data_IF_465514045635
#
_entry.id   IF_465514045635
#
_cell.length_a   1.000
_cell.length_b   1.000
_cell.length_c   1.000
_cell.angle_alpha   90.00
_cell.angle_beta   90.00
_cell.angle_gamma   90.00
#
_symmetry.space_group_name_H-M   'P 1'
#
loop_
_entity.id
_entity.type
_entity.pdbx_description
1 polymer ?
#
# COMPACT_ATOMS: atom_id res chain seq x y z
N UNK A 1 -16.64 14.59 5.56
CA UNK A 1 -14.95 14.19 5.89
C UNK A 1 -14.46 13.60 4.49
N UNK A 2 -12.85 13.94 4.84
CA UNK A 2 -12.02 14.15 3.64
C UNK A 2 -11.69 12.84 3.45
N UNK A 3 -12.14 11.39 2.31
CA UNK A 3 -11.89 10.54 2.31
C UNK A 3 -9.90 10.16 2.66
N UNK A 4 -9.72 9.15 2.71
CA UNK A 4 -8.11 8.60 3.47
C UNK A 4 -7.65 8.52 1.97
N UNK A 5 -6.59 9.04 1.81
CA UNK A 5 -4.80 9.42 0.63
C UNK A 5 -3.75 9.37 1.36
N UNK A 6 -2.91 8.34 0.51
CA UNK A 6 -1.82 8.00 0.54
C UNK A 6 -0.59 9.35 1.32
N UNK A 7 0.00 9.38 2.41
CA UNK A 7 0.98 9.98 2.97
C UNK A 7 2.08 10.16 2.32
N UNK A 8 2.56 11.03 2.17
CA UNK A 8 4.30 11.43 1.44
C UNK A 8 5.49 10.54 2.19
N UNK A 9 6.32 10.04 1.75
CA UNK A 9 7.53 9.51 2.54
C UNK A 9 7.24 8.55 2.95
N UNK A 10 6.47 7.63 3.14
CA UNK A 10 5.97 6.22 3.57
C UNK A 10 6.67 4.88 2.83
N UNK A 11 6.09 5.24 1.43
CA UNK A 11 6.24 3.65 0.29
C UNK A 11 6.15 2.19 0.85
N UNK A 12 5.03 1.82 2.35
CA UNK A 12 4.93 0.60 2.91
C UNK A 12 4.31 -0.37 2.11
N UNK A 13 3.61 0.38 1.20
CA UNK A 13 2.77 -0.54 -0.07
C UNK A 13 3.49 -0.93 -0.73
N UNK A 14 4.70 -0.31 -0.74
CA UNK A 14 5.49 -0.91 -2.42
C UNK A 14 6.23 -2.32 -2.02
N UNK A 15 6.27 -2.46 -0.33
CA UNK A 15 6.74 -4.25 -0.42
C UNK A 15 5.38 -4.97 -0.47
N UNK A 16 5.72 -5.67 -1.51
CA UNK A 16 4.71 -6.09 -2.47
C UNK A 16 4.98 -7.66 -2.76
N UNK A 17 5.26 -7.98 -2.10
CA UNK A 17 5.80 -9.70 -2.86
C UNK A 17 4.66 -10.87 -2.36
N UNK A 18 4.50 -11.06 -3.68
CA UNK A 18 2.97 -11.98 -3.95
C UNK A 18 2.90 -13.53 -3.31
N UNK A 19 4.45 -14.33 -3.33
CA UNK A 19 4.72 -15.00 -2.78
C UNK A 19 4.34 -15.08 -1.08
N UNK A 20 4.23 -13.88 -0.36
CA UNK A 20 3.56 -13.63 1.47
C UNK A 20 2.40 -13.11 1.47
N UNK A 21 1.88 -13.18 0.32
CA UNK A 21 0.14 -12.53 0.10
C UNK A 21 -0.68 -13.61 -0.51
N UNK A 22 -0.91 -14.92 -0.17
CA UNK A 22 -1.56 -15.91 -0.70
C UNK A 22 -2.93 -14.92 -0.45
N UNK A 23 -3.33 -14.43 0.56
CA UNK A 23 -4.64 -13.65 0.39
C UNK A 23 -5.56 -12.80 -0.63
N UNK A 24 -4.39 -12.62 -1.69
CA UNK A 24 -5.03 -11.96 -2.47
C UNK A 24 -4.57 -12.45 -4.10
N UNK A 25 -4.65 -13.66 -4.12
CA UNK A 25 -5.27 -14.63 -5.04
C UNK A 25 -6.86 -14.27 -6.11
N UNK A 26 -7.04 -14.21 -4.95
CA UNK A 26 -8.60 -14.22 -5.64
C UNK A 26 -9.07 -12.81 -5.94
N UNK A 27 -8.36 -11.51 -5.62
CA UNK A 27 -8.67 -9.87 -6.08
C UNK A 27 -7.40 -10.06 -6.89
N UNK A 28 -6.67 -10.62 -7.87
CA UNK A 28 -5.70 -10.26 -8.53
C UNK A 28 -6.28 -11.10 -9.93
N UNK A 29 -6.02 -10.84 -11.23
CA UNK A 29 -5.84 -11.47 -12.29
C UNK A 29 -4.62 -11.72 -12.26
N UNK A 30 -4.80 -12.66 -13.58
CA UNK A 30 -3.37 -12.77 -14.27
C UNK A 30 -2.47 -12.26 -14.86
N UNK A 31 -3.16 -10.87 -15.53
CA UNK A 31 -2.44 -9.69 -16.10
C UNK A 31 -1.70 -9.14 -14.90
N UNK A 32 -2.75 -8.81 -13.49
CA UNK A 32 -2.17 -7.96 -12.28
C UNK A 32 -1.12 -9.10 -11.92
N UNK A 33 -1.03 -9.99 -11.43
CA UNK A 33 -0.46 -10.98 -11.31
C UNK A 33 1.32 -10.82 -12.07
N UNK A 34 1.20 -11.55 -13.35
CA UNK A 34 2.28 -10.86 -13.74
C UNK A 34 2.97 -9.67 -13.93
N UNK A 35 1.93 -8.16 -13.69
CA UNK A 35 2.61 -7.11 -14.13
C UNK A 35 3.30 -6.67 -12.38
N UNK A 36 2.98 -7.10 -11.51
CA UNK A 36 2.94 -7.13 -9.79
C UNK A 36 4.70 -7.54 -9.66
N UNK A 37 4.27 -9.02 -10.37
CA UNK A 37 6.02 -9.81 -10.59
C UNK A 37 6.69 -9.25 -11.23
N UNK A 38 6.89 -8.55 -12.38
CA UNK A 38 7.42 -7.88 -13.07
C UNK A 38 8.05 -6.81 -11.98
N UNK A 39 7.38 -5.81 -11.63
CA UNK A 39 7.64 -4.55 -11.31
C UNK A 39 8.16 -5.01 -9.31
N UNK A 40 8.33 -6.18 -9.20
CA UNK A 40 8.59 -6.28 -7.55
C UNK A 40 10.23 -6.85 -7.83
N UNK A 41 11.22 -6.90 -7.25
CA UNK A 41 12.42 -6.95 -6.97
C UNK A 41 12.31 -8.43 -6.11
N UNK A 42 13.70 -8.58 -6.04
CA UNK A 42 14.05 -10.76 -5.50
C UNK A 42 13.95 -10.22 -3.69
N UNK A 43 13.76 -8.66 -3.71
CA UNK A 43 14.00 -8.79 -1.91
C UNK A 43 12.49 -8.06 -1.60
N UNK A 44 11.01 -8.37 -2.41
CA UNK A 44 10.11 -7.79 -1.91
C UNK A 44 9.51 -6.90 -2.61
N UNK A 45 10.67 -5.91 -2.62
CA UNK A 45 10.54 -4.43 -2.88
C UNK A 45 9.90 -4.17 -3.83
N UNK A 46 8.61 -3.23 -5.04
CA UNK A 46 9.23 -2.42 -6.33
C UNK A 46 10.34 -2.21 -6.72
N UNK A 47 10.21 -2.47 -7.86
CA UNK A 47 11.26 -1.77 -8.45
C UNK A 47 11.33 0.00 -8.73
N UNK A 48 10.01 0.34 -8.66
CA UNK A 48 9.43 1.43 -8.77
C UNK A 48 9.91 2.71 -7.61
N UNK A 49 10.32 1.81 -6.35
CA UNK A 49 10.07 2.80 -5.14
C UNK A 49 11.30 3.64 -4.95
N UNK A 50 11.74 4.56 -4.78
CA UNK A 50 13.04 5.36 -4.63
C UNK A 50 13.03 5.17 -2.99
N UNK A 51 13.72 4.60 -2.64
CA UNK A 51 13.81 3.81 -0.91
C UNK A 51 14.59 4.88 -0.35
N UNK A 52 15.13 6.24 -0.78
CA UNK A 52 15.49 7.03 0.11
C UNK A 52 14.61 8.24 0.26
N UNK A 53 14.04 8.27 -0.56
CA UNK A 53 12.76 9.36 -0.70
C UNK A 53 11.87 8.38 -0.62
N UNK A 54 11.55 7.60 -0.40
CA UNK A 54 10.25 6.50 -0.09
C UNK A 54 8.90 7.01 -0.79
N UNK A 55 9.26 7.07 -2.32
CA UNK A 55 8.48 8.17 -3.18
C UNK A 55 8.43 7.17 -4.58
N UNK A 56 6.88 6.59 -5.01
CA UNK A 56 6.50 5.69 -5.85
C UNK A 56 7.51 6.63 -7.25
N UNK A 57 8.73 6.78 -8.63
CA UNK A 57 8.29 6.83 -9.43
C UNK A 57 7.68 7.22 -10.96
N UNK A 58 6.70 6.08 -10.51
CA UNK A 58 5.57 6.24 -11.13
C UNK A 58 4.16 6.84 -10.60
N UNK A 59 4.28 7.13 -9.83
CA UNK A 59 3.31 7.84 -9.14
C UNK A 59 1.95 8.21 -10.17
N UNK A 60 2.12 9.31 -11.05
CA UNK A 60 0.69 9.58 -11.66
C UNK A 60 0.15 8.15 -12.25
N UNK A 61 0.99 7.12 -13.08
CA UNK A 61 0.79 6.26 -13.90
C UNK A 61 0.85 4.78 -13.37
N UNK A 62 0.61 5.04 -11.82
CA UNK A 62 0.27 3.35 -11.04
C UNK A 62 -0.68 2.87 -11.58
N UNK A 63 -0.78 1.41 -11.25
CA UNK A 63 -1.33 0.37 -11.72
C UNK A 63 -2.85 0.75 -10.89
N UNK A 64 -4.18 0.20 -11.02
CA UNK A 64 -4.71 -0.11 -10.30
C UNK A 64 -4.79 -0.50 -8.92
N UNK A 65 -3.90 -1.07 -8.71
CA UNK A 65 -3.43 -1.94 -7.54
C UNK A 65 -2.83 -1.24 -6.61
N UNK A 66 -2.07 -0.77 -7.23
CA UNK A 66 -1.49 0.39 -6.63
C UNK A 66 -1.67 1.51 -5.96
N UNK A 67 -3.41 1.84 -6.27
CA UNK A 67 -4.33 2.89 -6.00
C UNK A 67 -5.31 2.47 -4.59
N UNK A 68 -5.01 2.79 -3.52
CA UNK A 68 -6.00 2.57 -2.69
C UNK A 68 -7.10 2.50 -2.67
N UNK A 69 -8.06 3.73 -3.34
CA UNK A 69 -8.87 4.03 -3.24
C UNK A 69 -9.96 3.01 -4.61
N UNK A 70 -8.86 2.73 -5.35
CA UNK A 70 -9.35 1.65 -6.47
C UNK A 70 -9.11 0.19 -6.48
N UNK A 71 -7.87 -0.53 -5.74
CA UNK A 71 -7.96 -1.73 -5.11
C UNK A 71 -8.67 -2.03 -4.01
N UNK A 72 -9.42 -1.21 -3.45
CA UNK A 72 -9.81 -1.68 -1.83
C UNK A 72 -11.24 -1.80 -2.24
N UNK A 73 -11.67 -1.60 -3.61
CA UNK A 73 -13.10 -1.88 -3.89
C UNK A 73 -13.31 -3.59 -3.85
N UNK A 74 -12.04 -4.25 -3.86
CA UNK A 74 -12.12 -5.76 -4.19
C UNK A 74 -12.26 -6.51 -2.29
N UNK A 75 -12.34 -5.94 -1.82
CA UNK A 75 -12.07 -6.26 0.10
C UNK A 75 -13.62 -5.94 0.59
N UNK A 76 -14.17 -6.47 1.02
CA UNK A 76 -15.70 -6.52 1.39
C UNK A 76 -15.45 -5.84 2.85
N UNK A 77 -14.15 -6.02 3.37
CA UNK A 77 -13.83 -5.04 4.70
C UNK A 77 -13.86 -3.60 4.43
N UNK A 78 -13.68 -3.03 2.85
CA UNK A 78 -13.86 -1.86 2.34
C UNK A 78 -15.24 -1.78 2.01
N UNK A 79 -16.13 -2.38 1.85
CA UNK A 79 -17.37 -2.02 1.56
C UNK A 79 -18.44 -2.13 3.13
N UNK A 80 -17.87 -2.19 3.54
CA UNK A 80 -18.35 -2.28 5.27
C UNK A 80 -17.70 -1.36 6.35
N UNK A 81 -16.50 -0.69 5.90
CA UNK A 81 -15.79 -0.22 7.04
C UNK A 81 -15.07 1.21 6.23
N UNK A 82 -15.32 1.36 5.04
CA UNK A 82 -14.39 2.42 4.07
C UNK A 82 -13.03 2.92 4.42
N UNK A 83 -12.65 4.00 4.60
CA UNK A 83 -11.60 4.18 4.96
C UNK A 83 -11.04 4.13 6.35
N UNK A 84 -11.60 3.08 7.53
CA UNK A 84 -11.00 2.77 8.62
C UNK A 84 -10.59 1.67 8.46
N UNK A 85 -10.95 0.92 6.94
CA UNK A 85 -10.23 -0.52 6.63
C UNK A 85 -8.89 0.24 5.71
N UNK A 86 -9.05 0.90 5.13
CA UNK A 86 -7.52 2.01 4.76
C UNK A 86 -6.65 1.67 5.40
N UNK A 87 -7.01 2.93 6.39
CA UNK A 87 -6.23 3.22 7.58
C UNK A 87 -5.75 1.80 8.67
N UNK A 88 -6.66 1.13 8.80
CA UNK A 88 -6.22 -0.03 9.11
C UNK A 88 -4.63 -0.48 8.64
N UNK A 89 -5.13 -0.87 7.05
CA UNK A 89 -4.18 -1.72 6.01
C UNK A 89 -2.78 -1.03 6.27
N UNK A 90 -2.73 0.26 6.40
CA UNK A 90 -1.61 1.44 6.11
C UNK A 90 -0.63 0.98 7.06
N UNK A 91 -1.64 1.33 8.84
CA UNK A 91 -1.26 1.11 9.73
C UNK A 91 -0.39 -0.48 9.95
N UNK A 92 -1.34 -1.63 9.43
CA UNK A 92 -0.26 -2.71 9.50
C UNK A 92 1.02 -2.56 8.75
N UNK A 93 0.95 -1.90 7.66
CA UNK A 93 1.83 -2.34 6.39
C UNK A 93 3.12 -1.38 7.03
N UNK A 94 2.96 -0.62 8.06
CA UNK A 94 4.09 0.64 7.91
C UNK A 94 4.33 -0.26 9.15
N UNK A 95 4.01 -0.84 10.04
CA UNK A 95 4.14 -1.37 11.46
C UNK A 95 5.30 -2.58 11.51
N UNK A 96 5.01 -3.43 10.33
CA UNK A 96 5.31 -4.72 9.69
C UNK A 96 7.07 -4.50 8.79
N UNK A 97 6.88 -3.38 8.25
CA UNK A 97 8.03 -3.19 7.03
C UNK A 97 8.85 -1.95 7.89
N UNK A 98 8.22 -0.89 9.12
CA UNK A 98 9.06 -0.13 9.36
C UNK A 98 9.50 -0.19 11.04
N UNK A 99 8.28 -0.79 11.88
CA UNK A 99 8.05 -0.93 12.92
C UNK A 99 6.86 -0.07 13.46
N UNK A 100 6.33 -0.13 14.90
CA UNK A 100 5.73 0.80 14.94
C UNK A 100 6.00 1.85 15.60
N UNK A 101 7.36 1.64 15.66
CA UNK A 101 8.31 3.49 16.53
C UNK A 101 9.13 4.38 15.27
N UNK A 102 8.85 3.91 14.32
CA UNK A 102 9.19 4.42 13.22
C UNK A 102 8.92 5.79 12.68
N UNK A 103 9.64 6.60 11.81
CA UNK A 103 9.20 8.13 11.26
C UNK A 103 8.11 8.25 10.33
N UNK A 104 7.57 6.56 9.44
CA UNK A 104 6.37 6.83 8.95
C UNK A 104 5.33 6.33 9.84
N UNK A 105 5.20 5.73 10.85
CA UNK A 105 4.08 5.24 11.67
C UNK A 105 3.97 6.61 12.55
N UNK A 106 4.65 7.48 13.13
CA UNK A 106 4.66 9.18 13.60
C UNK A 106 3.99 9.81 12.74
N UNK A 107 5.09 9.97 11.33
CA UNK A 107 3.78 10.95 10.73
C UNK A 107 2.62 10.35 9.61
N UNK A 108 2.27 9.25 9.77
CA UNK A 108 0.50 8.70 9.81
C UNK A 108 0.02 8.60 10.39
N UNK A 109 0.53 8.40 12.03
CA UNK A 109 -0.59 8.81 12.62
C UNK A 109 -0.94 10.65 13.04
N UNK A 110 -0.27 11.67 12.73
CA UNK A 110 -0.05 12.79 12.54
C UNK A 110 -1.10 12.97 11.17
N UNK A 111 -0.96 12.19 10.40
CA UNK A 111 -2.11 12.52 8.97
C UNK A 111 -3.37 11.95 9.31
N UNK A 112 -3.84 10.72 9.94
CA UNK A 112 -5.12 10.54 10.46
C UNK A 112 -5.27 11.14 11.96
N UNK A 113 -4.81 11.89 12.80
CA UNK A 113 -4.96 12.68 14.05
C UNK A 113 -5.81 13.96 13.64
N UNK A 114 -5.51 14.47 12.59
CA UNK A 114 -5.48 16.02 12.30
C UNK A 114 -6.80 15.53 11.16
N UNK A 115 -8.04 14.69 11.01
CA UNK A 115 -8.94 14.41 10.77
C UNK A 115 -10.68 13.91 11.47
#
# INVERSE_FOLDING_TARGET
MKSWTCIENCGACCKFDLNERSDLADKLNKEDIALINSMTAKDGWCKNLDREKKKCLIYETRPHFCRVSEFSTAFKGYLKSGDKFLIDCCKQHISSNYGYKSKEMKNFRIAISGK
#
